data_IF_084122584727
#
_entry.id   IF_084122584727
#
_cell.length_a   1.000
_cell.length_b   1.000
_cell.length_c   1.000
_cell.angle_alpha   90.00
_cell.angle_beta   90.00
_cell.angle_gamma   90.00
#
_symmetry.space_group_name_H-M   'P 1'
#
loop_
_entity.id
_entity.type
_entity.pdbx_description
1 polymer ?
#
# COMPACT_ATOMS: atom_id res chain seq x y z
N UNK A 1 -7.37 -11.45 -9.36
CA UNK A 1 -7.78 -10.66 -8.41
C UNK A 1 -7.81 -12.32 -7.67
N UNK A 2 -7.28 -12.24 -6.29
CA UNK A 2 -8.11 -13.25 -5.81
C UNK A 2 -9.81 -13.34 -5.37
N UNK A 3 -10.52 -14.63 -5.28
CA UNK A 3 -11.92 -14.30 -5.24
C UNK A 3 -12.08 -15.02 -3.68
N UNK A 4 -12.41 -14.19 -2.81
CA UNK A 4 -13.15 -14.63 -1.61
C UNK A 4 -14.59 -14.63 -1.26
N UNK A 5 -14.84 -15.80 -0.70
CA UNK A 5 -16.34 -16.13 -0.12
C UNK A 5 -16.29 -15.53 1.31
N UNK A 6 -17.64 -15.03 2.16
CA UNK A 6 -18.36 -14.30 2.98
C UNK A 6 -18.84 -15.75 3.56
N UNK A 7 -18.14 -16.08 5.18
CA UNK A 7 -18.29 -17.65 5.28
C UNK A 7 -19.17 -16.88 7.35
N UNK A 8 -20.75 -17.09 7.74
CA UNK A 8 -21.31 -16.42 8.83
C UNK A 8 -21.20 -18.00 9.67
N UNK A 9 -20.42 -18.12 10.93
CA UNK A 9 -20.49 -19.76 11.66
C UNK A 9 -20.59 -18.55 13.14
N UNK A 10 -21.65 -19.44 13.51
CA UNK A 10 -22.23 -18.61 14.79
C UNK A 10 -22.46 -17.27 15.49
N UNK A 11 -22.62 -16.31 14.05
CA UNK A 11 -22.88 -14.90 13.91
C UNK A 11 -21.61 -14.13 13.87
N UNK A 12 -20.74 -14.89 13.67
CA UNK A 12 -19.21 -14.41 13.72
C UNK A 12 -18.79 -14.80 12.38
N UNK A 13 -18.46 -13.02 11.38
CA UNK A 13 -17.90 -13.23 9.96
C UNK A 13 -16.72 -13.88 10.00
N UNK A 14 -16.27 -14.57 8.54
CA UNK A 14 -15.13 -14.57 8.77
C UNK A 14 -14.82 -14.94 6.56
N UNK A 15 -13.75 -14.40 6.32
CA UNK A 15 -13.56 -14.70 4.65
C UNK A 15 -13.14 -15.83 4.61
N UNK A 16 -12.70 -16.40 2.98
CA UNK A 16 -11.57 -17.68 3.12
C UNK A 16 -11.83 -17.58 1.18
N UNK A 17 -10.54 -17.68 1.02
CA UNK A 17 -10.09 -17.27 -0.51
C UNK A 17 -10.67 -18.88 -1.23
N UNK A 18 -11.24 -18.82 -2.30
CA UNK A 18 -11.58 -19.66 -3.61
C UNK A 18 -11.03 -19.41 -4.56
N UNK A 19 -9.96 -20.88 -5.28
CA UNK A 19 -9.35 -20.74 -6.32
C UNK A 19 -10.46 -21.26 -7.49
N UNK A 20 -11.03 -20.47 -8.34
CA UNK A 20 -11.94 -20.56 -9.14
C UNK A 20 -11.21 -21.92 -10.12
N UNK A 21 -9.77 -22.01 -10.55
CA UNK A 21 -9.21 -22.84 -11.00
C UNK A 21 -9.38 -24.01 -11.04
N UNK A 22 -9.28 -24.40 -9.16
CA UNK A 22 -8.94 -26.02 -8.77
C UNK A 22 -10.50 -26.06 -8.01
N UNK A 23 -11.23 -25.29 -7.81
CA UNK A 23 -12.61 -25.35 -6.78
C UNK A 23 -12.53 -25.55 -5.74
N UNK A 24 -11.23 -25.47 -5.13
CA UNK A 24 -10.53 -25.52 -4.04
C UNK A 24 -10.70 -24.19 -2.93
N UNK A 25 -11.23 -24.45 -1.71
CA UNK A 25 -11.05 -22.98 -1.06
C UNK A 25 -9.38 -23.34 -0.32
N UNK A 26 -8.73 -22.30 0.24
CA UNK A 26 -7.78 -21.87 0.91
C UNK A 26 -7.78 -22.77 2.29
N UNK A 27 -6.83 -23.16 2.90
CA UNK A 27 -6.81 -24.02 4.39
C UNK A 27 -7.39 -22.64 5.42
N UNK A 28 -6.52 -21.63 5.61
CA UNK A 28 -6.96 -20.55 5.93
C UNK A 28 -8.33 -19.48 6.44
N UNK A 29 -8.98 -19.52 7.35
CA UNK A 29 -9.93 -18.85 7.25
C UNK A 29 -9.79 -17.47 7.78
N UNK A 30 -10.16 -16.29 7.27
CA UNK A 30 -9.73 -14.70 7.88
C UNK A 30 -10.44 -14.12 8.56
N UNK A 31 -10.63 -13.52 9.25
CA UNK A 31 -11.61 -12.08 9.88
C UNK A 31 -11.38 -11.10 8.60
N UNK A 32 -12.43 -10.01 9.04
CA UNK A 32 -12.32 -8.60 8.28
C UNK A 32 -10.96 -7.97 8.08
N UNK A 33 -10.39 -7.70 9.30
CA UNK A 33 -9.30 -7.11 9.67
C UNK A 33 -8.05 -7.98 8.49
N UNK A 34 -7.52 -9.00 8.97
CA UNK A 34 -6.94 -9.83 7.92
C UNK A 34 -7.00 -9.71 6.48
N UNK A 35 -8.31 -9.44 6.47
CA UNK A 35 -8.50 -9.51 4.53
C UNK A 35 -7.81 -9.07 4.37
N UNK A 36 -8.39 -7.58 5.01
CA UNK A 36 -8.33 -5.95 4.68
C UNK A 36 -6.89 -5.72 4.13
N UNK A 37 -5.61 -6.13 5.38
CA UNK A 37 -4.71 -6.77 5.53
C UNK A 37 -3.70 -7.24 4.20
N UNK A 38 -4.29 -8.31 4.20
CA UNK A 38 -3.94 -9.18 2.61
C UNK A 38 -3.98 -8.65 1.51
N UNK A 39 -5.32 -7.80 1.18
CA UNK A 39 -5.67 -7.71 0.00
C UNK A 39 -4.80 -5.83 0.26
N UNK A 40 -4.49 -5.22 1.02
CA UNK A 40 -3.55 -4.21 1.01
C UNK A 40 -2.37 -4.41 0.71
N UNK A 41 -2.04 -5.43 1.08
CA UNK A 41 -0.22 -6.26 0.84
C UNK A 41 -0.03 -6.67 -0.98
N UNK A 42 -1.54 -7.51 -1.24
CA UNK A 42 -1.61 -7.89 -3.01
C UNK A 42 -1.85 -6.85 -3.65
N UNK A 43 -2.07 -5.17 -3.51
CA UNK A 43 -2.12 -4.15 -3.96
C UNK A 43 -0.85 -3.42 -4.07
N UNK A 44 -0.10 -3.97 -3.57
CA UNK A 44 1.26 -2.78 -3.12
C UNK A 44 2.24 -3.70 -3.90
N UNK A 45 2.20 -3.03 -5.38
CA UNK A 45 3.46 -3.51 -6.45
C UNK A 45 4.74 -3.19 -5.76
N UNK A 46 4.95 -2.60 -5.42
CA UNK A 46 6.03 -1.90 -4.98
C UNK A 46 6.42 -1.00 -3.44
N UNK A 47 7.09 -1.45 -2.68
CA UNK A 47 7.46 -0.47 -1.53
C UNK A 47 8.69 0.51 -2.22
N UNK A 48 8.35 1.70 -1.89
CA UNK A 48 9.75 2.38 -2.11
C UNK A 48 9.88 3.21 -0.47
N UNK A 49 11.65 2.86 -0.28
CA UNK A 49 11.96 3.54 0.58
C UNK A 49 12.07 4.43 -0.03
N UNK A 50 12.33 6.12 1.32
CA UNK A 50 12.72 6.90 0.85
C UNK A 50 13.48 7.80 2.04
N UNK A 51 14.87 7.51 1.88
CA UNK A 51 15.74 8.54 2.77
C UNK A 51 15.92 9.67 2.66
N UNK A 52 15.20 10.75 3.46
CA UNK A 52 14.98 12.07 3.18
C UNK A 52 16.41 12.80 3.64
N UNK A 53 17.64 12.35 4.26
CA UNK A 53 18.81 12.92 4.65
C UNK A 53 19.35 12.84 3.30
N UNK A 54 19.18 11.48 2.51
CA UNK A 54 19.94 11.26 0.92
C UNK A 54 19.14 12.08 0.13
N UNK A 55 18.02 12.44 0.16
CA UNK A 55 17.47 13.01 -1.05
C UNK A 55 17.95 14.52 -1.01
N UNK A 56 17.78 15.06 0.10
CA UNK A 56 18.30 16.52 0.99
C UNK A 56 19.57 16.66 -0.01
N UNK A 57 20.39 15.59 0.77
CA UNK A 57 21.86 15.82 -0.24
C UNK A 57 22.10 15.90 -1.45
N UNK A 58 21.26 14.92 -2.16
CA UNK A 58 20.99 14.99 -3.67
C UNK A 58 20.85 15.96 -4.28
N UNK A 59 19.12 16.66 -3.80
CA UNK A 59 19.12 18.31 -4.00
C UNK A 59 20.17 19.21 -3.99
N UNK A 60 20.61 19.41 -2.41
CA UNK A 60 21.76 20.19 -2.87
C UNK A 60 23.14 19.87 -3.34
N UNK A 61 23.01 18.89 -4.14
CA UNK A 61 24.01 18.69 -5.57
C UNK A 61 23.59 19.48 -6.70
N UNK A 62 22.57 19.50 -6.66
CA UNK A 62 21.94 20.63 -8.38
C UNK A 62 22.50 21.68 -8.14
N UNK A 63 23.13 22.03 -9.01
CA UNK A 63 24.20 23.56 -9.79
C UNK A 63 23.00 24.65 -9.57
N UNK A 64 22.06 24.13 -10.27
CA UNK A 64 20.49 25.30 -10.51
C UNK A 64 19.74 25.67 -9.50
N UNK A 65 19.55 26.65 -8.82
CA UNK A 65 19.13 27.00 -7.35
C UNK A 65 18.13 26.72 -7.77
N UNK A 66 16.69 27.22 -9.23
CA UNK A 66 15.89 27.22 -10.12
C UNK A 66 15.57 25.68 -9.64
N UNK A 67 16.30 24.52 -10.02
CA UNK A 67 16.25 23.35 -10.24
C UNK A 67 16.08 22.42 -8.64
N UNK A 68 16.39 23.12 -8.26
CA UNK A 68 16.55 22.78 -6.77
C UNK A 68 15.23 23.05 -5.79
N UNK A 69 15.01 24.08 -6.06
CA UNK A 69 13.40 24.79 -5.75
C UNK A 69 12.23 24.08 -6.16
N UNK A 70 12.29 23.70 -7.42
CA UNK A 70 11.24 22.97 -8.48
C UNK A 70 11.75 21.44 -7.95
N UNK A 71 12.31 21.06 -7.55
CA UNK A 71 12.06 19.53 -6.64
C UNK A 71 11.97 19.30 -5.35
N UNK A 72 12.25 20.71 -4.51
CA UNK A 72 11.81 20.73 -3.14
C UNK A 72 10.23 20.72 -3.10
N UNK A 73 9.95 21.89 -4.31
CA UNK A 73 8.30 22.32 -4.26
C UNK A 73 7.71 20.97 -4.88
N UNK A 74 7.83 20.02 -5.00
CA UNK A 74 7.17 18.69 -5.55
C UNK A 74 7.42 18.31 -4.37
N UNK A 75 8.14 17.98 -3.75
CA UNK A 75 8.43 16.95 -2.40
C UNK A 75 7.25 17.30 -1.09
N UNK A 76 7.30 18.74 -1.33
CA UNK A 76 6.27 19.42 -0.53
C UNK A 76 4.96 19.44 -1.05
N UNK A 77 4.50 19.25 -1.92
CA UNK A 77 3.50 19.00 -2.43
C UNK A 77 3.05 17.18 -2.60
N UNK A 78 4.01 16.15 -2.69
CA UNK A 78 4.05 15.04 -2.39
C UNK A 78 3.34 15.05 -0.71
N UNK A 79 4.25 15.31 0.21
CA UNK A 79 3.79 15.02 1.27
C UNK A 79 2.37 15.75 1.74
N UNK A 80 2.50 17.11 1.16
CA UNK A 80 1.35 17.53 1.61
C UNK A 80 -0.43 16.73 1.41
N UNK A 81 -0.13 16.09 0.12
CA UNK A 81 -1.41 15.01 -0.67
C UNK A 81 -1.11 14.08 0.41
N UNK A 82 -0.19 13.29 1.02
CA UNK A 82 -0.55 12.08 2.17
C UNK A 82 -1.31 13.00 2.99
N UNK A 83 -0.82 13.97 4.03
CA UNK A 83 -1.26 14.06 5.20
C UNK A 83 -2.89 14.71 5.03
N UNK A 84 -3.31 14.75 3.53
CA UNK A 84 -4.91 15.05 3.35
C UNK A 84 -5.62 14.00 3.09
N UNK A 85 -4.72 12.75 3.08
CA UNK A 85 -5.73 11.54 2.93
C UNK A 85 -5.61 10.71 4.42
N UNK A 86 -5.00 11.33 5.31
CA UNK A 86 -4.82 10.66 7.28
C UNK A 86 -6.45 11.81 7.21
#
# INVERSE_FOLDING_TARGET
>A
MPNYHKIILNGQVYYRGFDETTGYYEDEMLTEKELVERLLEDAIGSIIEIDKEVIERVINCIPSSFQREMVQNYINYLEAVVESLE
#
